data_IF_701227391977
#
_entry.id   IF_701227391977
#
_cell.length_a   1.000
_cell.length_b   1.000
_cell.length_c   1.000
_cell.angle_alpha   90.00
_cell.angle_beta   90.00
_cell.angle_gamma   90.00
#
_symmetry.space_group_name_H-M   'P 1'
#
loop_
_entity.id
_entity.type
_entity.pdbx_description
1 polymer ?
#
# COMPACT_ATOMS: atom_id res chain seq x y z
N UNK A 1 1.16 16.74 9.01
CA UNK A 1 1.65 15.62 8.04
C UNK A 1 1.56 16.50 5.91
N UNK A 2 0.26 16.29 6.00
CA UNK A 2 -0.01 16.44 4.12
C UNK A 2 1.19 18.18 4.18
N UNK A 3 0.79 19.07 4.63
CA UNK A 3 2.06 20.03 4.81
C UNK A 3 3.81 19.70 4.25
N UNK A 4 3.92 18.37 4.66
CA UNK A 4 5.01 17.73 4.31
C UNK A 4 5.39 17.17 3.02
N UNK A 5 3.76 16.96 2.71
CA UNK A 5 3.84 16.38 0.85
C UNK A 5 3.33 17.50 -0.18
N UNK A 6 4.75 18.05 -0.58
CA UNK A 6 5.06 19.29 -1.57
C UNK A 6 4.26 19.20 -2.55
N UNK A 7 4.83 17.44 -3.19
CA UNK A 7 3.99 16.92 -4.64
C UNK A 7 2.88 17.21 -4.73
N UNK A 8 2.12 16.75 -3.30
CA UNK A 8 0.35 17.23 -3.60
C UNK A 8 -0.11 18.30 -3.44
N UNK A 9 0.56 19.61 -3.08
CA UNK A 9 0.43 21.37 -2.81
C UNK A 9 1.53 22.01 -2.40
N UNK A 10 1.85 22.93 -3.07
CA UNK A 10 2.54 23.84 -2.90
C UNK A 10 2.53 25.05 -3.44
N UNK A 11 2.83 26.04 -2.46
CA UNK A 11 2.87 27.51 -2.67
C UNK A 11 3.16 28.44 -4.04
N UNK A 12 4.24 27.57 -4.84
CA UNK A 12 4.79 27.77 -6.13
C UNK A 12 3.98 27.06 -7.07
N UNK A 13 3.33 26.69 -6.75
CA UNK A 13 2.04 25.62 -7.76
C UNK A 13 3.40 24.88 -8.80
N UNK A 14 4.09 23.83 -7.80
CA UNK A 14 5.03 23.28 -8.35
C UNK A 14 4.67 21.33 -7.83
N UNK A 15 3.46 21.09 -8.00
CA UNK A 15 2.74 20.08 -7.53
C UNK A 15 1.65 19.57 -8.80
N UNK A 16 0.59 18.40 -7.94
CA UNK A 16 0.26 17.68 -9.18
C UNK A 16 -1.13 18.54 -8.62
N UNK A 17 -1.34 19.43 -8.41
CA UNK A 17 -2.70 19.90 -7.97
C UNK A 17 -3.53 19.08 -7.56
N UNK A 18 -3.41 18.16 -6.29
CA UNK A 18 -3.77 16.67 -5.85
C UNK A 18 -5.04 17.51 -4.88
N UNK A 19 -5.11 18.37 -4.52
CA UNK A 19 -6.70 19.53 -3.67
C UNK A 19 -7.76 19.50 -4.95
N UNK A 20 -7.22 20.19 -6.06
CA UNK A 20 -8.18 20.69 -7.37
C UNK A 20 -8.78 19.14 -7.97
N UNK A 21 -7.86 18.00 -7.53
CA UNK A 21 -8.37 17.16 -8.38
C UNK A 21 -9.66 16.06 -7.55
N UNK A 22 -9.17 16.46 -6.22
CA UNK A 22 -9.83 16.05 -5.43
C UNK A 22 -10.96 16.60 -5.13
N UNK A 23 -11.43 17.62 -5.96
CA UNK A 23 -12.57 18.53 -5.60
C UNK A 23 -13.70 17.92 -6.92
N UNK A 24 -12.82 16.97 -7.92
CA UNK A 24 -13.34 16.63 -8.78
C UNK A 24 -13.30 14.84 -8.94
N UNK A 25 -12.99 14.11 -7.84
CA UNK A 25 -12.54 12.94 -7.55
C UNK A 25 -11.65 12.36 -6.83
N UNK A 26 -11.63 11.82 -5.52
CA UNK A 26 -11.07 11.27 -4.29
C UNK A 26 -10.88 9.59 -4.19
N UNK A 27 -10.82 9.07 -5.90
CA UNK A 27 -10.48 7.69 -6.25
C UNK A 27 -11.61 6.70 -6.68
N UNK A 28 -11.83 5.24 -6.53
CA UNK A 28 -12.53 4.30 -6.73
C UNK A 28 -12.40 2.99 -6.15
N UNK A 29 -12.88 2.57 -4.83
CA UNK A 29 -12.05 1.46 -4.17
C UNK A 29 -12.13 0.32 -4.56
N UNK A 30 -12.99 0.32 -5.96
CA UNK A 30 -12.88 -0.81 -6.69
C UNK A 30 -11.67 -1.08 -7.80
N UNK A 31 -10.84 0.59 -7.94
CA UNK A 31 -9.41 -0.16 -8.27
C UNK A 31 -8.80 -0.51 -7.52
N UNK A 32 -7.59 -1.99 -8.19
CA UNK A 32 -6.68 -2.18 -7.37
C UNK A 32 -5.50 -2.05 -7.84
N UNK A 33 -4.55 -1.64 -7.57
CA UNK A 33 -3.35 -1.39 -7.90
C UNK A 33 -2.09 -2.15 -7.35
N UNK A 34 -1.47 -3.19 -7.96
CA UNK A 34 -0.48 -4.05 -7.73
C UNK A 34 0.82 -3.59 -7.19
N UNK A 35 1.40 -3.00 -5.75
CA UNK A 35 2.38 -2.91 -5.36
C UNK A 35 3.92 -3.87 -5.76
N UNK A 36 4.59 -4.04 -6.92
CA UNK A 36 5.55 -4.97 -6.80
C UNK A 36 7.06 -4.57 -5.90
N UNK A 37 7.15 -4.75 -5.07
CA UNK A 37 8.09 -3.84 -4.22
C UNK A 37 8.58 -4.85 -3.10
N UNK A 38 9.13 -4.58 -2.40
CA UNK A 38 9.75 -4.95 -1.16
C UNK A 38 8.40 -5.51 -0.05
N UNK A 39 7.42 -5.73 -0.28
CA UNK A 39 5.98 -5.58 0.13
C UNK A 39 5.46 -4.75 1.10
N UNK A 40 4.63 -4.82 1.71
CA UNK A 40 3.46 -3.77 2.16
C UNK A 40 3.58 -4.37 3.27
N UNK A 41 3.21 -3.44 4.55
CA UNK A 41 2.80 -3.26 5.79
C UNK A 41 1.15 -3.51 5.75
N UNK A 42 0.33 -4.45 5.57
CA UNK A 42 -0.90 -4.32 5.28
C UNK A 42 -1.24 -4.26 6.87
N UNK A 43 -0.66 -4.09 8.03
CA UNK A 43 -1.19 -3.60 9.28
C UNK A 43 -1.10 -2.18 9.86
N UNK A 44 -0.66 -1.08 8.98
CA UNK A 44 -0.09 0.14 9.38
C UNK A 44 -1.60 1.17 9.01
N UNK A 45 -1.46 1.78 10.08
CA UNK A 45 -2.72 2.62 10.27
C UNK A 45 -3.31 3.38 9.50
N UNK A 46 -2.50 3.49 8.52
CA UNK A 46 -2.75 4.59 7.30
C UNK A 46 -2.84 3.86 6.20
N UNK A 47 -2.89 2.69 6.44
CA UNK A 47 -2.73 2.12 4.85
C UNK A 47 -3.83 0.60 4.91
N UNK A 48 -4.23 0.26 6.12
CA UNK A 48 -5.20 -0.86 6.56
C UNK A 48 -6.59 -0.79 5.76
N UNK A 49 -6.83 0.25 5.60
CA UNK A 49 -8.45 0.47 5.04
C UNK A 49 -7.60 0.58 3.39
N UNK A 50 -7.03 0.70 2.95
CA UNK A 50 -7.12 0.60 1.80
C UNK A 50 -6.54 -0.45 1.07
N UNK A 51 -6.01 -1.47 1.49
CA UNK A 51 -5.26 -2.81 1.43
C UNK A 51 -6.40 -3.71 0.83
N UNK A 52 -5.88 -3.91 -0.57
CA UNK A 52 -7.13 -5.12 -1.18
C UNK A 52 -6.70 -6.69 -0.22
N UNK A 53 -8.38 -7.18 -0.47
CA UNK A 53 -8.21 -8.48 0.34
C UNK A 53 -8.84 -9.19 -0.86
N UNK A 54 -8.23 -10.58 -1.21
CA UNK A 54 -8.69 -11.33 -1.81
C UNK A 54 -9.76 -12.15 -1.93
N UNK A 55 -10.82 -11.46 -2.62
CA UNK A 55 -12.20 -11.54 -2.46
C UNK A 55 -12.64 -13.86 -2.57
N UNK A 56 -11.56 -14.05 -3.41
CA UNK A 56 -10.94 -15.89 -3.49
C UNK A 56 -10.83 -16.41 -2.53
N UNK A 57 -10.12 -16.30 -1.21
CA UNK A 57 -9.77 -16.73 -0.35
C UNK A 57 -10.37 -16.73 1.30
N UNK A 58 -10.17 -17.91 1.28
CA UNK A 58 -10.58 -17.94 2.86
C UNK A 58 -9.60 -18.23 4.33
N UNK A 59 -9.30 -16.89 5.24
CA UNK A 59 -8.30 -16.63 5.82
C UNK A 59 -8.00 -17.81 6.80
N UNK A 60 -6.56 -18.44 6.04
CA UNK A 60 -5.91 -19.26 7.38
C UNK A 60 -6.30 -20.83 7.39
N UNK A 61 -7.15 -21.53 6.15
CA UNK A 61 -7.39 -22.45 5.85
C UNK A 61 -6.17 -23.88 5.55
N UNK A 62 -5.40 -22.77 4.91
CA UNK A 62 -4.39 -23.50 4.47
C UNK A 62 -4.67 -24.33 2.82
N UNK A 63 -5.40 -23.96 2.07
CA UNK A 63 -6.02 -23.83 0.47
C UNK A 63 -5.64 -22.84 0.03
N UNK A 64 -5.70 -22.86 -1.18
CA UNK A 64 -5.37 -22.16 -2.24
C UNK A 64 -6.80 -22.49 -3.32
N UNK A 65 -8.12 -21.20 -2.12
CA UNK A 65 -9.61 -21.55 -2.54
C UNK A 65 -10.10 -21.36 -4.13
N UNK A 66 -8.87 -20.22 -4.49
CA UNK A 66 -9.47 -19.37 -5.84
C UNK A 66 -8.64 -20.00 -7.00
N UNK A 67 -7.50 -21.16 -6.59
CA UNK A 67 -6.93 -21.89 -7.48
C UNK A 67 -5.89 -20.94 -8.61
N UNK A 68 -5.35 -19.84 -7.87
CA UNK A 68 -4.15 -19.26 -8.88
C UNK A 68 -3.06 -19.24 -7.79
N UNK A 69 -2.66 -20.31 -7.60
CA UNK A 69 -1.47 -21.20 -7.09
C UNK A 69 -1.24 -20.81 -5.78
N UNK A 70 -1.62 -19.57 -5.31
CA UNK A 70 -0.75 -19.04 -3.73
C UNK A 70 -2.12 -19.10 -2.56
N UNK A 71 -1.41 -20.16 -1.63
CA UNK A 71 -2.36 -20.71 -0.78
C UNK A 71 -2.44 -19.23 0.27
N UNK A 72 -3.81 -19.40 0.20
CA UNK A 72 -3.83 -17.97 1.85
C UNK A 72 -3.74 -16.73 1.47
N UNK A 73 -3.32 -15.87 -0.02
CA UNK A 73 -2.64 -14.74 -0.11
C UNK A 73 -3.66 -13.62 -0.02
N UNK A 74 -4.19 -13.25 1.25
CA UNK A 74 -5.34 -12.56 1.54
C UNK A 74 -5.11 -11.17 1.35
N UNK A 75 -3.73 -11.04 1.22
CA UNK A 75 -3.15 -9.33 1.28
C UNK A 75 -2.17 -9.06 -0.08
N UNK A 76 -2.11 -10.71 -0.85
CA UNK A 76 -0.82 -10.24 -1.71
C UNK A 76 -0.07 -12.12 -1.27
N UNK A 77 0.98 -11.21 -2.05
CA UNK A 77 2.07 -12.77 -1.78
C UNK A 77 3.21 -12.38 -1.44
N UNK A 78 4.42 -12.99 -1.15
CA UNK A 78 5.57 -12.51 -0.66
C UNK A 78 6.53 -14.02 -1.91
N UNK A 79 7.15 -13.26 -3.09
CA UNK A 79 7.75 -13.98 -4.41
C UNK A 79 9.27 -14.40 -3.68
N UNK A 80 9.53 -13.40 -2.56
CA UNK A 80 10.90 -13.55 -2.06
C UNK A 80 10.98 -14.58 -1.12
N UNK A 81 10.33 -14.70 -0.40
CA UNK A 81 10.22 -15.96 0.69
C UNK A 81 9.22 -17.15 0.32
N UNK A 82 8.53 -16.70 -0.40
CA UNK A 82 7.29 -17.82 -1.33
C UNK A 82 6.46 -18.55 -0.28
N UNK A 83 6.05 -17.59 0.83
CA UNK A 83 4.55 -17.12 1.40
C UNK A 83 3.89 -16.42 1.25
N UNK A 84 2.47 -16.30 1.99
CA UNK A 84 1.41 -15.52 1.90
C UNK A 84 1.50 -14.41 2.93
N UNK A 85 2.70 -13.69 3.30
CA UNK A 85 2.66 -12.73 4.29
C UNK A 85 3.54 -11.53 3.48
N UNK A 86 3.16 -10.47 2.65
CA UNK A 86 3.58 -9.79 1.76
C UNK A 86 3.81 -8.67 2.83
N UNK A 87 4.36 -8.60 4.06
CA UNK A 87 4.67 -7.81 4.75
C UNK A 87 6.23 -7.67 4.09
N UNK A 88 6.67 -5.93 4.72
CA UNK A 88 8.38 -6.14 4.67
C UNK A 88 9.40 -6.57 5.55
N UNK A 89 9.86 -7.34 5.34
CA UNK A 89 11.05 -8.09 6.34
C UNK A 89 12.29 -6.76 6.46
N UNK A 90 13.09 -6.67 7.41
CA UNK A 90 14.19 -5.75 7.75
C UNK A 90 15.42 -6.43 6.13
N UNK A 91 15.49 -5.58 5.69
CA UNK A 91 16.41 -5.67 4.38
C UNK A 91 17.36 -4.86 4.33
N UNK A 92 18.87 -5.05 4.72
CA UNK A 92 19.43 -4.32 4.73
C UNK A 92 20.60 -4.48 3.34
N UNK A 93 20.31 -3.17 2.76
CA UNK A 93 21.18 -2.61 1.60
C UNK A 93 22.33 -1.60 2.16
N UNK A 94 23.86 -1.63 2.10
CA UNK A 94 24.65 -1.28 2.73
C UNK A 94 25.06 -0.55 3.96
N UNK A 95 23.95 -2.06 5.05
CA UNK A 95 23.66 -1.58 6.30
C UNK A 95 22.49 -0.29 6.93
N UNK A 96 21.65 0.02 5.98
CA UNK A 96 20.48 0.86 6.01
C UNK A 96 19.60 -0.28 5.76
N UNK A 97 18.55 -0.47 6.51
CA UNK A 97 17.21 -0.84 6.32
C UNK A 97 16.28 -0.47 5.45
N UNK A 98 16.08 -1.20 4.19
CA UNK A 98 15.35 -0.88 3.07
C UNK A 98 13.64 -1.22 2.66
N UNK A 99 13.78 -2.38 3.42
CA UNK A 99 12.52 -3.20 3.57
C UNK A 99 11.38 -2.31 3.49
N UNK A 100 11.36 -1.11 4.03
CA UNK A 100 9.86 -0.02 4.09
C UNK A 100 9.72 0.52 2.33
N UNK A 101 10.71 0.26 1.71
CA UNK A 101 10.51 1.14 0.40
C UNK A 101 9.05 0.86 0.07
N UNK A 102 8.29 -0.63 0.11
CA UNK A 102 7.27 -0.90 -0.78
C UNK A 102 6.12 -0.18 -0.06
N UNK A 103 6.00 0.10 1.60
CA UNK A 103 5.17 0.47 2.13
C UNK A 103 4.82 2.14 1.93
N UNK A 104 6.36 2.69 1.62
CA UNK A 104 6.21 3.66 1.28
C UNK A 104 5.54 4.19 0.28
N UNK A 105 6.11 3.57 -0.66
CA UNK A 105 5.43 3.36 -2.37
C UNK A 105 3.65 3.43 -2.28
N UNK A 106 3.26 2.09 -1.25
CA UNK A 106 2.17 2.20 -1.03
C UNK A 106 1.28 3.74 -0.56
N UNK A 107 2.09 4.12 0.74
CA UNK A 107 1.94 4.95 1.01
C UNK A 107 1.51 6.47 0.10
N UNK A 108 2.24 6.80 -0.74
CA UNK A 108 1.85 8.02 -2.06
C UNK A 108 0.77 7.32 -2.59
N UNK A 109 0.55 5.95 -3.08
CA UNK A 109 -0.41 5.76 -4.10
C UNK A 109 -2.17 5.56 -3.13
N UNK A 110 -2.06 5.20 -1.75
CA UNK A 110 -3.27 5.24 -1.26
C UNK A 110 -3.43 4.92 0.16
N UNK A 111 -2.63 6.14 0.79
CA UNK A 111 -2.71 6.09 1.85
C UNK A 111 -4.12 6.73 2.80
N UNK A 112 -4.70 6.90 3.61
CA UNK A 112 -6.17 7.28 3.91
C UNK A 112 -5.56 8.57 4.18
N UNK A 113 -6.76 9.19 3.40
CA UNK A 113 -7.22 10.34 3.52
C UNK A 113 -7.70 11.03 4.97
N UNK A 114 -7.70 12.45 5.22
CA UNK A 114 -8.36 12.66 6.21
C UNK A 114 -8.92 12.11 7.49
N UNK A 115 -8.20 11.05 8.05
CA UNK A 115 -7.91 10.06 9.02
C UNK A 115 -7.30 10.90 10.09
N UNK A 116 -6.78 12.01 10.23
CA UNK A 116 -5.60 13.05 11.08
C UNK A 116 -4.95 11.96 11.33
N UNK A 117 -4.41 10.68 10.90
CA UNK A 117 -2.75 9.84 10.62
C UNK A 117 -2.13 10.37 9.58
N UNK A 118 -0.40 10.04 9.74
CA UNK A 118 0.35 9.65 9.05
C UNK A 118 0.48 11.09 7.19
N UNK A 119 -0.07 10.30 6.06
CA UNK A 119 -0.12 11.02 4.91
C UNK A 119 -1.39 10.84 4.50
N UNK A 120 -1.26 11.65 3.24
CA UNK A 120 -2.37 11.25 1.99
C UNK A 120 -1.78 10.65 0.66
N UNK A 121 -2.64 9.37 0.26
CA UNK A 121 -2.22 9.18 -1.40
C UNK A 121 -3.50 9.33 -2.00
#
# INVERSE_FOLDING_TARGET
MLSNQWHIQHAGDADIDLPEAWDVATGDPAAVIAVLDTGVDWSHPDLQAAMWINPGETPGNGIDDDGNGWIDDIYGWDVGNDDNDPRPEVYLETGIDVGFHGTHCAGIAAAATDNATGVAG
#
